data_IF_223165609272
#
_entry.id   IF_223165609272
#
_cell.length_a   1.000
_cell.length_b   1.000
_cell.length_c   1.000
_cell.angle_alpha   90.00
_cell.angle_beta   90.00
_cell.angle_gamma   90.00
#
_symmetry.space_group_name_H-M   'P 1'
#
loop_
_entity.id
_entity.type
_entity.pdbx_description
1 polymer ?
#
# COMPACT_ATOMS: atom_id res chain seq x y z
N UNK A 1 22.94 -10.17 -0.31
CA UNK A 1 21.99 -10.66 0.79
C UNK A 1 21.96 -11.75 1.41
N UNK A 2 21.40 -12.27 2.56
CA UNK A 2 21.45 -12.75 3.26
C UNK A 2 20.20 -13.67 2.66
N UNK A 3 20.71 -14.75 2.29
CA UNK A 3 19.49 -16.03 1.91
C UNK A 3 18.56 -15.26 0.15
N UNK A 4 19.37 -14.60 -0.10
CA UNK A 4 19.00 -14.10 -1.20
C UNK A 4 17.77 -13.55 -1.73
N UNK A 5 16.82 -12.74 -0.62
CA UNK A 5 15.80 -11.79 -0.54
C UNK A 5 15.92 -10.32 -0.36
N UNK A 6 15.04 -10.02 -1.02
CA UNK A 6 15.43 -8.76 -1.00
C UNK A 6 15.43 -8.07 0.49
N UNK A 7 16.89 -6.82 1.36
CA UNK A 7 16.24 -6.70 2.68
C UNK A 7 15.31 -5.82 2.85
N UNK A 8 14.67 -5.22 1.62
CA UNK A 8 13.38 -4.17 1.89
C UNK A 8 11.92 -5.12 1.80
N UNK A 9 12.30 -6.39 1.59
CA UNK A 9 10.68 -7.57 1.88
C UNK A 9 10.21 -6.93 3.12
N UNK A 10 10.78 -7.24 4.14
CA UNK A 10 9.45 -6.63 5.42
C UNK A 10 8.84 -5.27 5.24
N UNK A 11 9.33 -4.50 4.47
CA UNK A 11 8.74 -2.95 4.44
C UNK A 11 7.30 -3.49 3.54
N UNK A 12 7.77 -4.29 1.80
CA UNK A 12 6.63 -4.42 1.11
C UNK A 12 5.26 -4.96 1.63
N UNK A 13 5.63 -5.93 2.74
CA UNK A 13 4.57 -6.51 3.77
C UNK A 13 3.99 -5.40 4.24
N UNK A 14 4.77 -4.79 5.43
CA UNK A 14 4.54 -3.68 6.00
C UNK A 14 3.73 -2.25 5.54
N UNK A 15 3.92 -2.23 3.82
CA UNK A 15 3.36 -0.98 3.06
C UNK A 15 2.22 -1.32 2.36
N UNK A 16 1.72 -2.92 2.38
CA UNK A 16 0.06 -3.83 2.03
C UNK A 16 -0.93 -3.37 3.00
N UNK A 17 -2.10 -3.38 2.78
CA UNK A 17 -3.51 -3.57 3.09
C UNK A 17 -3.53 -3.74 4.80
N UNK A 18 -2.69 -4.71 5.17
CA UNK A 18 -2.99 -5.63 6.34
C UNK A 18 -2.01 -5.16 7.26
N UNK A 19 -0.60 -5.16 6.43
CA UNK A 19 0.47 -4.02 7.21
C UNK A 19 0.12 -3.04 8.34
N UNK A 20 -0.33 -2.16 6.83
CA UNK A 20 -0.39 -0.56 7.18
C UNK A 20 -1.65 -0.71 8.44
N UNK A 21 -2.77 -1.70 8.17
CA UNK A 21 -3.63 -1.75 9.49
C UNK A 21 -3.17 -1.76 10.74
N UNK A 22 -2.89 -2.96 11.02
CA UNK A 22 -1.48 -3.61 12.17
C UNK A 22 -0.71 -2.36 13.00
N UNK A 23 0.20 -1.86 11.72
CA UNK A 23 0.51 -0.33 12.21
C UNK A 23 -0.09 0.61 12.87
N UNK A 24 -1.32 0.59 11.98
CA UNK A 24 -2.29 1.55 12.55
C UNK A 24 -3.25 1.31 13.96
N UNK A 25 -3.51 -0.03 13.91
CA UNK A 25 -3.88 0.06 14.91
C UNK A 25 -3.29 -0.01 16.34
N UNK A 26 -1.75 -0.78 15.96
CA UNK A 26 -0.74 -0.21 16.93
C UNK A 26 -0.46 1.02 17.45
N UNK A 27 -0.68 2.38 16.74
CA UNK A 27 -0.10 3.02 16.66
C UNK A 27 -1.05 3.92 17.71
N UNK A 28 -2.48 3.40 17.58
CA UNK A 28 -3.73 4.49 18.45
C UNK A 28 -3.99 3.51 19.58
N UNK A 29 -3.00 2.30 20.22
CA UNK A 29 -3.11 1.80 21.12
C UNK A 29 -4.62 1.34 21.29
N UNK A 30 -5.15 0.65 20.28
CA UNK A 30 -6.64 0.13 20.14
C UNK A 30 -6.10 -1.14 19.45
N UNK A 31 -6.86 -1.92 19.84
CA UNK A 31 -7.21 -3.39 19.25
C UNK A 31 -7.71 -3.63 17.91
N UNK A 32 -7.58 -4.15 17.27
CA UNK A 32 -8.43 -4.29 15.43
C UNK A 32 -9.52 -4.62 15.77
N UNK A 33 -10.49 -4.16 15.50
CA UNK A 33 -11.68 -4.29 15.34
C UNK A 33 -12.39 -5.57 14.39
N UNK A 34 -11.39 -6.16 13.57
CA UNK A 34 -11.42 -7.22 12.81
C UNK A 34 -9.88 -8.16 13.11
N UNK A 35 -10.02 -9.06 12.46
CA UNK A 35 -8.61 -9.39 12.84
C UNK A 35 -8.11 -9.57 11.49
N UNK A 36 -6.60 -8.89 11.77
CA UNK A 36 -5.71 -8.31 10.50
C UNK A 36 -5.06 -9.70 10.63
N UNK A 37 -4.43 -10.41 9.06
CA UNK A 37 -4.19 -11.39 8.70
C UNK A 37 -2.28 -10.92 9.36
N UNK A 38 -1.20 -11.52 9.85
CA UNK A 38 -0.04 -11.56 10.33
C UNK A 38 0.60 -12.56 9.20
N UNK A 39 1.97 -12.24 9.58
CA UNK A 39 3.38 -13.13 8.79
C UNK A 39 2.67 -14.64 9.51
N UNK A 40 2.22 -14.51 10.20
CA UNK A 40 2.28 -16.37 10.90
C UNK A 40 0.73 -16.39 10.60
N UNK A 41 0.08 -16.12 9.87
CA UNK A 41 -1.07 -16.38 9.40
C UNK A 41 -0.93 -17.14 7.59
N UNK A 42 0.31 -16.74 7.35
CA UNK A 42 0.93 -16.46 5.61
C UNK A 42 1.66 -17.88 5.69
N UNK A 43 2.37 -18.02 6.74
CA UNK A 43 3.58 -18.67 6.91
C UNK A 43 3.73 -19.89 8.21
N UNK A 44 2.91 -19.48 8.81
CA UNK A 44 2.49 -20.58 10.22
C UNK A 44 3.93 -19.68 11.47
N UNK A 45 3.50 -20.21 12.43
CA UNK A 45 4.25 -19.70 13.75
C UNK A 45 5.63 -20.20 13.72
N UNK A 46 5.80 -21.54 14.27
CA UNK A 46 6.54 -22.69 14.13
C UNK A 46 6.99 -23.69 13.51
N UNK A 47 6.21 -23.72 12.40
CA UNK A 47 6.38 -24.35 10.90
C UNK A 47 6.84 -23.62 9.88
N UNK A 48 6.81 -22.17 9.85
CA UNK A 48 7.45 -21.34 8.48
C UNK A 48 7.74 -21.73 7.57
N UNK A 49 6.42 -21.62 6.21
CA UNK A 49 6.18 -22.14 5.31
C UNK A 49 6.99 -21.20 3.94
N UNK A 50 7.49 -21.96 3.37
CA UNK A 50 7.98 -21.34 2.22
C UNK A 50 7.57 -21.52 1.02
N UNK A 51 7.47 -20.30 0.15
CA UNK A 51 6.64 -20.45 -1.22
C UNK A 51 7.87 -20.77 -2.17
N UNK A 52 9.20 -20.55 -1.73
CA UNK A 52 10.29 -20.56 -2.75
C UNK A 52 10.31 -21.95 -3.58
N UNK A 53 10.95 -22.27 -4.94
CA UNK A 53 10.72 -22.93 -5.73
C UNK A 53 9.06 -23.91 -6.14
N UNK A 54 7.79 -23.30 -5.78
CA UNK A 54 6.81 -23.03 -6.23
C UNK A 54 6.52 -22.74 -7.76
N UNK A 55 5.81 -23.16 -8.63
CA UNK A 55 5.21 -22.39 -10.10
C UNK A 55 4.55 -21.52 -9.48
N UNK A 56 4.57 -20.03 -10.57
CA UNK A 56 3.33 -19.10 -9.83
C UNK A 56 2.06 -19.50 -9.82
N UNK A 57 1.32 -20.45 -10.15
CA UNK A 57 0.62 -20.94 -10.39
C UNK A 57 -0.01 -21.59 -9.31
N UNK A 58 0.97 -22.63 -8.54
CA UNK A 58 1.15 -23.32 -7.38
C UNK A 58 1.01 -22.29 -6.05
N UNK A 59 1.97 -21.27 -6.36
CA UNK A 59 1.86 -20.00 -5.23
C UNK A 59 0.33 -19.29 -5.27
N UNK A 60 -0.02 -19.28 -5.94
CA UNK A 60 -1.35 -18.22 -6.60
C UNK A 60 -2.84 -18.87 -5.50
N UNK A 61 -2.66 -20.29 -6.12
CA UNK A 61 -3.90 -21.48 -5.36
C UNK A 61 -3.34 -21.10 -3.85
N UNK A 62 -2.17 -21.83 -3.24
CA UNK A 62 -2.10 -21.91 -2.16
C UNK A 62 -2.11 -20.53 -1.56
N UNK A 63 -1.96 -19.62 -1.98
CA UNK A 63 -2.36 -18.29 -1.38
C UNK A 63 -3.49 -18.16 -1.32
N UNK A 64 -4.85 -18.53 -2.02
CA UNK A 64 -5.86 -18.07 -2.37
C UNK A 64 -6.41 -19.31 -1.33
N UNK A 65 -6.46 -20.41 -1.23
CA UNK A 65 -6.94 -21.11 0.18
C UNK A 65 -6.59 -20.49 1.68
N UNK A 66 -5.39 -19.83 1.61
CA UNK A 66 -5.52 -18.74 2.82
C UNK A 66 -5.83 -17.87 2.96
N UNK A 67 -6.15 -17.35 2.07
CA UNK A 67 -7.22 -15.90 1.63
C UNK A 67 -8.54 -16.70 1.89
N UNK A 68 -8.92 -17.72 2.06
CA UNK A 68 -9.84 -18.05 1.92
C UNK A 68 -10.69 -18.29 3.07
N UNK A 69 -9.71 -18.09 4.28
CA UNK A 69 -9.71 -18.09 5.96
C UNK A 69 -10.79 -17.35 6.26
N UNK A 70 -10.20 -15.79 5.55
CA UNK A 70 -11.07 -14.92 5.51
C UNK A 70 -11.89 -14.60 4.94
N UNK A 71 -11.64 -14.64 3.83
CA UNK A 71 -12.42 -14.32 2.51
C UNK A 71 -12.82 -14.82 1.22
N UNK A 72 -13.99 -15.55 2.00
CA UNK A 72 -14.49 -17.19 1.50
C UNK A 72 -14.89 -16.83 -0.67
N UNK A 73 -15.06 -16.09 -0.76
CA UNK A 73 -14.96 -15.78 -2.31
C UNK A 73 -13.49 -15.16 -3.00
N UNK A 74 -12.40 -15.59 -2.54
CA UNK A 74 -10.76 -15.31 -2.71
C UNK A 74 -10.53 -16.74 -3.64
N UNK A 75 -10.05 -16.20 -5.05
CA UNK A 75 -9.61 -16.74 -6.04
C UNK A 75 -8.29 -16.54 -6.45
N UNK A 76 -7.52 -17.49 -7.13
CA UNK A 76 -6.32 -17.30 -7.78
C UNK A 76 -6.04 -16.09 -8.03
N UNK A 77 -6.77 -15.27 -8.77
CA UNK A 77 -7.07 -13.59 -9.00
C UNK A 77 -7.12 -13.29 -8.40
N UNK A 78 -7.50 -13.00 -7.02
CA UNK A 78 -7.57 -12.46 -5.84
C UNK A 78 -6.50 -12.70 -5.08
N UNK A 79 -5.61 -13.94 -5.09
CA UNK A 79 -4.52 -14.09 -4.55
C UNK A 79 -2.89 -13.39 -4.93
N UNK A 80 -3.29 -13.37 -6.60
CA UNK A 80 -1.90 -12.98 -7.21
C UNK A 80 -2.46 -10.96 -7.39
N UNK A 81 -3.40 -10.55 -6.82
CA UNK A 81 -3.50 -9.10 -7.41
C UNK A 81 -2.63 -8.40 -6.23
N UNK A 82 -2.36 -9.03 -4.69
CA UNK A 82 -1.88 -8.74 -3.81
C UNK A 82 -0.34 -9.14 -3.47
N UNK A 83 0.76 -9.74 -4.35
CA UNK A 83 1.75 -9.51 -4.40
C UNK A 83 2.47 -10.33 -3.38
N UNK A 84 2.92 -11.43 -3.66
CA UNK A 84 4.02 -11.99 -2.64
C UNK A 84 5.00 -11.44 -2.26
N UNK A 85 5.29 -10.32 -1.18
CA UNK A 85 5.63 -9.29 -0.95
C UNK A 85 7.05 -8.85 -1.70
N UNK A 86 6.64 -8.78 -3.19
CA UNK A 86 7.81 -8.14 -3.81
C UNK A 86 7.61 -6.78 -4.19
N UNK A 87 8.40 -5.93 -4.12
CA UNK A 87 7.81 -4.28 -5.01
C UNK A 87 8.04 -4.72 -5.95
N UNK A 88 7.10 -3.42 -6.73
CA UNK A 88 6.69 -3.23 -8.39
C UNK A 88 8.10 -3.15 -8.98
N UNK A 89 8.51 -3.73 -10.12
CA UNK A 89 9.36 -3.54 -10.76
C UNK A 89 9.53 -3.66 -12.13
N UNK A 90 10.40 -2.49 -13.14
CA UNK A 90 10.16 -3.02 -14.42
C UNK A 90 10.04 -4.50 -15.37
N UNK A 91 10.60 -5.53 -14.55
CA UNK A 91 10.73 -6.54 -14.70
C UNK A 91 9.99 -7.52 -13.99
N UNK A 92 8.94 -7.18 -13.08
CA UNK A 92 8.14 -7.40 -12.43
C UNK A 92 6.59 -6.46 -12.17
N UNK A 93 5.67 -6.91 -12.77
CA UNK A 93 4.79 -5.83 -12.68
C UNK A 93 4.74 -4.65 -13.60
N UNK A 94 5.05 -4.37 -14.49
CA UNK A 94 5.69 -3.41 -15.08
C UNK A 94 4.16 -1.81 -14.77
N UNK A 95 3.00 -2.30 -15.23
CA UNK A 95 2.00 -1.12 -15.11
C UNK A 95 2.02 -0.79 -13.73
N UNK A 96 2.14 -1.37 -12.65
CA UNK A 96 1.71 -0.93 -11.02
C UNK A 96 3.23 -0.12 -10.99
N UNK A 97 4.88 -0.79 -11.19
CA UNK A 97 5.70 0.54 -11.30
C UNK A 97 5.28 1.60 -12.29
N UNK A 98 4.43 2.00 -13.48
CA UNK A 98 4.11 2.60 -14.21
C UNK A 98 3.36 3.54 -13.25
N UNK A 99 2.88 3.06 -12.85
CA UNK A 99 1.68 3.90 -12.13
C UNK A 99 1.73 4.33 -10.94
N UNK A 100 2.82 3.97 -9.92
CA UNK A 100 3.68 4.27 -8.87
C UNK A 100 4.71 5.45 -9.28
N UNK A 101 5.29 5.67 -10.60
CA UNK A 101 5.94 7.11 -11.46
C UNK A 101 5.31 8.27 -11.44
N UNK A 102 3.96 7.61 -12.24
CA UNK A 102 2.81 8.78 -12.55
C UNK A 102 2.56 9.73 -10.95
N UNK A 103 2.35 8.65 -10.45
CA UNK A 103 1.89 9.39 -8.82
C UNK A 103 2.96 9.91 -8.18
N UNK A 104 4.03 9.52 -8.28
CA UNK A 104 5.26 10.30 -7.47
C UNK A 104 5.40 11.73 -8.33
N UNK A 105 5.04 12.06 -9.82
CA UNK A 105 5.07 13.54 -10.42
C UNK A 105 4.05 13.74 -10.21
N UNK A 106 3.24 13.04 -9.99
CA UNK A 106 1.46 13.98 -10.84
C UNK A 106 1.36 14.96 -8.85
N UNK A 107 1.34 13.93 -7.60
CA UNK A 107 0.64 14.29 -6.76
C UNK A 107 1.68 15.40 -6.63
N UNK A 108 2.85 15.65 -6.33
CA UNK A 108 3.71 17.03 -5.96
C UNK A 108 3.28 18.16 -6.76
N UNK A 109 3.38 17.73 -8.17
CA UNK A 109 2.65 18.81 -9.41
C UNK A 109 1.35 19.58 -8.88
N UNK A 110 0.63 18.33 -8.51
CA UNK A 110 -1.09 18.78 -7.84
C UNK A 110 -0.85 19.58 -7.27
N UNK A 111 0.03 19.44 -5.95
CA UNK A 111 0.03 20.18 -4.55
C UNK A 111 0.58 21.42 -4.71
N UNK A 112 1.93 21.66 -5.52
CA UNK A 112 2.65 22.94 -5.78
C UNK A 112 1.24 23.41 -6.81
N UNK A 113 0.91 23.22 -7.94
CA UNK A 113 -0.26 24.12 -8.27
C UNK A 113 -1.06 24.64 -7.53
N UNK A 114 -1.88 23.71 -6.71
CA UNK A 114 -2.76 24.70 -5.83
C UNK A 114 -1.89 25.21 -4.94
N UNK A 115 -0.76 25.43 -4.19
CA UNK A 115 -0.36 26.52 -3.50
C UNK A 115 -0.18 27.52 -4.39
N UNK A 116 0.74 27.14 -5.53
CA UNK A 116 0.44 28.62 -6.23
C UNK A 116 -0.55 29.18 -6.92
N UNK A 117 -1.73 28.79 -7.03
CA UNK A 117 -2.76 29.15 -7.16
C UNK A 117 -3.36 30.12 -5.77
N UNK A 118 -3.05 29.74 -4.95
CA UNK A 118 -3.92 30.46 -3.55
C UNK A 118 -3.00 31.41 -3.16
N UNK A 119 -1.84 31.23 -3.28
CA UNK A 119 -0.74 32.17 -3.03
C UNK A 119 -1.02 33.86 -4.26
N UNK A 120 -1.17 33.37 -5.78
CA UNK A 120 -1.81 34.29 -6.83
C UNK A 120 -2.89 34.81 -6.33
N UNK A 121 -4.12 34.22 -5.93
CA UNK A 121 -5.54 34.56 -5.84
C UNK A 121 -5.65 35.46 -4.15
N UNK A 122 -4.45 35.57 -3.26
CA UNK A 122 -3.81 36.27 -2.12
C UNK A 122 -3.38 37.23 -2.67
N UNK A 123 -1.85 37.20 -3.44
CA UNK A 123 -1.14 38.70 -4.34
C UNK A 123 -2.36 39.25 -4.62
N UNK A 124 -3.26 39.27 -5.45
CA UNK A 124 -4.36 39.48 -6.74
C UNK A 124 -5.35 39.93 -5.68
N UNK A 125 -5.71 39.86 -4.42
CA UNK A 125 -6.77 40.61 -3.62
C UNK A 125 -6.07 41.59 -2.28
N UNK A 126 -5.92 42.84 -3.42
CA UNK A 126 -5.60 44.11 -1.99
C UNK A 126 -6.59 44.54 -1.43
N UNK A 127 -7.02 43.82 -0.50
CA UNK A 127 -8.05 44.88 0.63
C UNK A 127 -9.48 44.92 0.40
N UNK A 128 -9.98 43.79 0.01
CA UNK A 128 -11.68 43.74 -0.26
C UNK A 128 -12.38 43.37 1.43
N UNK A 129 -11.77 44.11 2.37
CA UNK A 129 -12.12 44.09 3.95
C UNK A 129 -11.96 45.17 4.11
N UNK A 130 -11.70 46.41 3.49
CA UNK A 130 -12.28 47.96 3.98
C UNK A 130 -13.09 48.47 3.88
N UNK A 131 -13.69 47.56 2.46
CA UNK A 131 -15.30 48.31 2.34
C UNK A 131 -16.78 47.47 2.91
N UNK A 132 -16.36 46.21 3.58
CA UNK A 132 -17.85 45.90 3.96
C UNK A 132 -17.87 45.88 5.70
N UNK A 133 -16.79 46.80 6.26
CA UNK A 133 -16.46 47.38 7.62
C UNK A 133 -17.29 48.67 8.02
N UNK A 134 -17.50 48.95 6.56
CA UNK A 134 -17.77 51.15 6.73
C UNK A 134 -19.17 51.43 5.96
N UNK A 135 -20.27 50.37 6.28
CA UNK A 135 -21.50 50.16 5.96
C UNK A 135 -22.77 49.62 6.73
#
# INVERSE_FOLDING_TARGET
>A
TRHGLDPRFGDSYLGDFRGASDRTYEALGDAPKAAVASCGDCHGVHTVQSFAGLSDDERAARAAAMCQDCHREANDDFATAWGSHTPPSQQHRPIVWIVGLVYKLMIPLMIVGLIAHILMDLWRTPGRDREEGLS
#
